data_IF_259916941146
#
_entry.id   IF_259916941146
#
_cell.length_a   1.000
_cell.length_b   1.000
_cell.length_c   1.000
_cell.angle_alpha   90.00
_cell.angle_beta   90.00
_cell.angle_gamma   90.00
#
_symmetry.space_group_name_H-M   'P 1'
#
loop_
_entity.id
_entity.type
_entity.pdbx_description
1 polymer ?
#
# COMPACT_ATOMS: atom_id res chain seq x y z
N UNK A 1 6.38 5.14 -10.28
CA UNK A 1 6.31 4.03 -10.46
C UNK A 1 6.44 3.40 -11.60
N UNK A 2 7.25 2.16 -10.73
CA UNK A 2 7.95 1.17 -11.87
C UNK A 2 7.19 0.36 -12.68
N UNK A 3 7.80 -0.09 -13.85
CA UNK A 3 7.05 -1.08 -14.62
C UNK A 3 6.59 -2.45 -13.84
N UNK A 4 7.60 -2.73 -13.15
CA UNK A 4 7.18 -4.20 -12.50
C UNK A 4 6.27 -3.90 -11.18
N UNK A 5 6.52 -2.27 -10.45
CA UNK A 5 5.46 -2.32 -9.54
C UNK A 5 3.97 -1.84 -10.77
N UNK A 6 3.59 -1.66 -11.72
CA UNK A 6 2.85 -1.56 -12.33
C UNK A 6 2.10 -3.07 -12.60
N UNK A 7 2.86 -3.88 -13.30
CA UNK A 7 2.68 -5.36 -13.36
C UNK A 7 1.67 -5.81 -12.37
N UNK A 8 2.41 -6.04 -11.52
CA UNK A 8 2.06 -6.50 -9.97
C UNK A 8 1.01 -6.08 -9.48
N UNK A 9 0.51 -4.70 -9.72
CA UNK A 9 -0.46 -4.05 -8.56
C UNK A 9 -2.20 -4.04 -10.06
N UNK A 10 -1.72 -4.25 -11.38
CA UNK A 10 -3.04 -4.86 -12.06
C UNK A 10 -2.80 -6.33 -12.55
N UNK A 11 -2.61 -7.19 -11.97
CA UNK A 11 -2.59 -8.68 -11.42
C UNK A 11 -3.38 -8.55 -10.46
N UNK A 12 -3.06 -8.06 -9.39
CA UNK A 12 -3.83 -7.66 -8.05
C UNK A 12 -5.40 -7.10 -8.30
N UNK A 13 -5.28 -5.94 -9.07
CA UNK A 13 -6.73 -5.93 -9.03
C UNK A 13 -7.93 -5.93 -10.37
N UNK A 14 -7.42 -6.49 -11.30
CA UNK A 14 -7.89 -6.98 -12.41
C UNK A 14 -9.10 -8.13 -11.94
N UNK A 15 -8.31 -8.94 -10.85
CA UNK A 15 -9.70 -10.06 -10.01
C UNK A 15 -10.43 -9.44 -9.37
N UNK A 16 -10.54 -7.86 -9.17
CA UNK A 16 -11.26 -6.87 -8.28
C UNK A 16 -11.99 -6.05 -8.70
N UNK A 17 -12.44 -6.23 -10.49
CA UNK A 17 -13.33 -5.37 -11.08
C UNK A 17 -13.23 -3.92 -11.43
N UNK A 18 -11.96 -3.64 -10.51
CA UNK A 18 -12.18 -1.91 -10.41
C UNK A 18 -11.36 -1.09 -11.13
N UNK A 19 -11.48 -0.07 -11.65
CA UNK A 19 -10.99 0.91 -11.99
C UNK A 19 -9.56 1.13 -12.08
N UNK A 20 -8.22 1.51 -12.83
CA UNK A 20 -7.20 1.46 -12.40
C UNK A 20 -6.97 2.56 -12.57
N UNK A 21 -6.99 2.88 -11.04
CA UNK A 21 -7.01 4.72 -10.59
C UNK A 21 -5.28 4.89 -10.26
N UNK A 22 -4.50 4.25 -10.38
CA UNK A 22 -3.20 3.97 -10.21
C UNK A 22 -2.61 5.33 -11.61
N UNK A 23 -3.12 4.90 -12.57
CA UNK A 23 -3.08 5.33 -14.05
C UNK A 23 -3.47 6.64 -14.32
N UNK A 24 -4.33 7.29 -13.31
CA UNK A 24 -4.96 8.40 -13.25
C UNK A 24 -4.59 9.54 -12.22
N UNK A 25 -3.63 8.96 -11.45
CA UNK A 25 -3.33 9.74 -10.26
C UNK A 25 -1.41 9.40 -9.81
N UNK A 26 -0.65 10.32 -9.12
CA UNK A 26 0.68 9.80 -8.79
C UNK A 26 0.35 9.53 -7.38
N UNK A 27 0.42 8.14 -6.25
CA UNK A 27 0.36 8.82 -5.01
C UNK A 27 1.28 9.39 -4.05
N UNK A 28 0.70 9.89 -2.90
CA UNK A 28 1.63 10.00 -2.05
C UNK A 28 2.03 8.76 -1.43
N UNK A 29 3.51 8.90 -1.60
CA UNK A 29 4.31 7.91 -1.07
C UNK A 29 5.05 7.54 0.11
N UNK A 30 5.21 6.15 1.11
CA UNK A 30 6.61 6.25 1.80
C UNK A 30 7.00 5.11 1.60
N UNK A 31 8.59 5.09 1.57
CA UNK A 31 9.03 3.09 1.07
C UNK A 31 10.01 3.56 2.31
N UNK A 32 10.18 2.36 2.87
CA UNK A 32 11.68 1.77 3.80
C UNK A 32 11.50 0.59 3.63
N UNK A 33 12.68 -0.13 4.20
CA UNK A 33 12.61 -1.60 3.65
C UNK A 33 11.85 -2.82 4.12
N UNK A 34 10.98 -2.49 4.98
CA UNK A 34 9.98 -3.04 5.62
C UNK A 34 8.88 -2.63 5.25
N UNK A 35 8.29 -1.34 4.56
CA UNK A 35 7.10 -1.21 4.17
C UNK A 35 7.32 -0.02 3.35
N UNK A 36 6.27 -0.48 2.36
CA UNK A 36 5.72 0.73 1.48
C UNK A 36 3.43 0.68 1.48
N UNK A 37 3.70 2.48 1.88
CA UNK A 37 2.54 2.88 1.58
C UNK A 37 2.26 3.75 0.59
N UNK A 38 1.09 4.04 -0.17
CA UNK A 38 0.90 4.20 -1.25
C UNK A 38 -0.59 5.11 -1.24
N UNK A 39 -1.16 6.14 -0.96
CA UNK A 39 -2.21 7.00 -0.72
C UNK A 39 -2.17 7.74 -1.65
N UNK A 40 -3.87 7.32 -2.38
CA UNK A 40 -4.26 7.65 -3.85
C UNK A 40 -5.35 8.61 -3.28
N UNK A 41 -5.32 10.56 -3.04
CA UNK A 41 -6.23 11.11 -2.32
C UNK A 41 -7.81 11.00 -3.34
N UNK A 42 -7.35 11.34 -5.02
CA UNK A 42 -8.50 11.42 -5.82
C UNK A 42 -9.43 10.12 -5.73
N UNK A 43 -8.86 8.71 -5.56
CA UNK A 43 -9.44 7.77 -5.56
C UNK A 43 -9.65 7.18 -4.32
N UNK A 44 -9.54 7.98 -2.92
CA UNK A 44 -9.76 7.28 -2.15
C UNK A 44 -9.14 6.15 -1.66
N UNK A 45 -8.34 5.67 -1.99
CA UNK A 45 -7.59 4.63 -1.78
C UNK A 45 -5.98 4.48 -1.00
N UNK A 46 -5.78 4.07 -0.15
CA UNK A 46 -4.27 3.40 0.87
C UNK A 46 -4.05 2.10 0.37
N UNK A 47 -3.16 2.00 -0.03
CA UNK A 47 -2.38 0.66 -0.29
C UNK A 47 -1.26 0.72 0.52
N UNK A 48 -1.06 -0.73 1.30
CA UNK A 48 0.00 -0.92 2.10
C UNK A 48 0.53 -2.41 1.67
N UNK A 49 2.14 -2.83 1.85
CA UNK A 49 2.63 -3.41 1.30
C UNK A 49 3.69 -4.06 2.17
N UNK A 50 3.76 -4.68 2.88
CA UNK A 50 5.57 -5.38 3.44
C UNK A 50 6.55 -5.20 2.59
N UNK A 51 7.35 -4.66 3.38
CA UNK A 51 9.06 -5.09 2.30
C UNK A 51 9.68 -6.13 2.48
N UNK A 52 10.78 -6.83 2.00
CA UNK A 52 11.59 -8.16 2.24
C UNK A 52 12.43 -8.24 1.47
N UNK A 53 13.91 -8.28 2.46
CA UNK A 53 15.21 -8.70 1.36
C UNK A 53 15.11 -9.90 0.13
N UNK A 54 15.46 -9.51 -0.74
CA UNK A 54 15.58 -10.58 -1.79
C UNK A 54 16.72 -11.49 -1.45
N UNK A 55 16.86 -12.73 -1.18
CA UNK A 55 18.05 -13.35 -1.20
C UNK A 55 18.85 -13.61 -1.72
N UNK A 56 18.72 -13.41 -3.12
CA UNK A 56 19.70 -13.88 -4.20
C UNK A 56 20.58 -12.53 -4.55
N UNK A 57 19.22 -11.37 -4.55
CA UNK A 57 20.00 -9.67 -5.34
C UNK A 57 20.13 -9.01 -3.67
N UNK A 58 19.83 -9.40 -2.98
CA UNK A 58 19.78 -8.34 -1.60
C UNK A 58 19.00 -6.92 -1.71
N UNK A 59 18.14 -6.82 -2.82
CA UNK A 59 16.94 -5.47 -2.92
C UNK A 59 15.74 -6.05 -2.04
N UNK A 60 15.64 -4.86 -1.90
CA UNK A 60 14.15 -4.99 -1.22
C UNK A 60 13.40 -5.27 -2.00
N UNK A 61 12.04 -5.99 -1.96
CA UNK A 61 10.99 -6.21 -2.71
C UNK A 61 9.88 -6.32 -1.78
N UNK A 62 9.08 -6.16 -2.43
CA UNK A 62 7.37 -5.44 -1.74
C UNK A 62 6.79 -6.66 -2.22
N UNK A 63 6.06 -7.58 -1.22
CA UNK A 63 5.19 -8.56 -1.02
C UNK A 63 3.47 -8.52 -1.64
N UNK A 64 2.45 -8.86 -1.01
CA UNK A 64 0.83 -8.86 -1.37
C UNK A 64 0.62 -7.04 -0.80
N UNK A 65 -0.06 -6.80 -1.85
CA UNK A 65 -0.83 -5.30 -1.39
C UNK A 65 -1.67 -4.96 -0.65
N UNK A 66 -2.18 -5.04 0.08
CA UNK A 66 -3.88 -4.72 0.79
C UNK A 66 -4.11 -3.21 0.09
N UNK A 67 -5.24 -3.59 0.15
CA UNK A 67 -6.13 -1.96 -0.12
C UNK A 67 -7.11 -1.54 0.29
N UNK A 68 -7.06 -0.35 1.04
CA UNK A 68 -8.36 0.05 2.12
C UNK A 68 -8.91 1.26 1.20
N UNK A 69 -10.06 1.19 1.16
CA UNK A 69 -10.88 2.37 0.78
C UNK A 69 -11.25 3.03 2.22
N UNK A 70 -10.48 4.74 1.76
CA UNK A 70 -10.39 5.46 2.89
C UNK A 70 -11.69 5.69 3.61
N UNK A 71 -13.15 5.62 3.04
CA UNK A 71 -14.24 6.51 3.14
C UNK A 71 -14.80 5.14 4.65
N UNK A 72 -14.77 3.88 3.67
CA UNK A 72 -14.42 2.87 4.93
C UNK A 72 -13.70 2.83 5.72
N UNK A 73 -12.24 2.62 5.90
CA UNK A 73 -11.31 3.29 6.93
C UNK A 73 -11.86 4.27 7.95
N UNK A 74 -12.07 5.60 7.61
CA UNK A 74 -12.60 6.64 8.47
C UNK A 74 -13.88 5.96 9.05
N UNK A 75 -14.97 5.46 8.74
CA UNK A 75 -16.11 5.02 9.25
C UNK A 75 -16.16 3.80 10.63
N UNK A 76 -14.56 3.61 10.62
CA UNK A 76 -14.16 2.67 11.22
C UNK A 76 -12.82 2.87 12.41
N UNK A 77 -14.22 3.53 13.97
CA UNK A 77 -12.59 4.13 14.77
C UNK A 77 -11.65 2.64 15.51
N UNK A 78 -12.13 1.68 15.36
CA UNK A 78 -11.58 0.00 15.59
C UNK A 78 -10.04 0.18 15.06
N UNK A 79 -10.57 0.24 13.40
CA UNK A 79 -9.42 0.04 12.63
C UNK A 79 -8.58 1.55 12.63
N UNK A 80 -8.79 2.85 13.03
CA UNK A 80 -8.22 4.03 13.36
C UNK A 80 -7.08 3.88 14.20
N UNK A 81 -7.87 3.26 15.40
CA UNK A 81 -7.00 3.01 16.61
C UNK A 81 -5.61 1.95 16.39
N UNK A 82 -5.59 1.26 15.80
CA UNK A 82 -4.55 0.16 15.29
C UNK A 82 -3.70 0.83 14.20
N UNK A 83 -3.86 1.83 13.85
CA UNK A 83 -3.03 2.70 12.79
C UNK A 83 -2.28 3.49 13.88
N UNK A 84 -3.20 4.76 15.12
CA UNK A 84 -2.45 5.36 15.95
C UNK A 84 -1.43 4.53 16.36
N UNK A 85 -1.96 3.07 17.04
CA UNK A 85 -0.47 1.94 18.12
C UNK A 85 0.80 2.11 17.33
N UNK A 86 0.33 1.79 16.05
CA UNK A 86 1.66 1.28 15.18
C UNK A 86 2.74 2.90 14.96
N UNK A 87 1.52 4.28 14.95
CA UNK A 87 2.73 4.92 15.12
C UNK A 87 3.29 5.55 16.04
N UNK A 88 2.64 5.19 17.14
CA UNK A 88 3.32 5.57 18.60
C UNK A 88 3.87 4.64 19.08
N UNK A 89 4.04 3.25 18.99
CA UNK A 89 5.04 2.38 19.02
C UNK A 89 5.72 2.47 18.33
N UNK A 90 7.30 2.43 19.26
CA UNK A 90 8.53 2.39 19.03
C UNK A 90 8.77 1.58 18.48
N UNK A 91 10.20 1.16 17.15
CA UNK A 91 10.66 -0.02 16.91
C UNK A 91 11.30 -0.83 17.87
N UNK A 92 10.97 -2.15 18.40
CA UNK A 92 11.19 -3.06 18.81
C UNK A 92 12.62 -3.35 18.55
#
# INVERSE_FOLDING_TARGET
MDKAERAFLTKAYAQAGGDAYWEKESPLKVTTDKLRICYYPTAGKLQISAGWKDRDTGKVRYGRTVVLDTASLTASPEALALFETILTTPPA
#
